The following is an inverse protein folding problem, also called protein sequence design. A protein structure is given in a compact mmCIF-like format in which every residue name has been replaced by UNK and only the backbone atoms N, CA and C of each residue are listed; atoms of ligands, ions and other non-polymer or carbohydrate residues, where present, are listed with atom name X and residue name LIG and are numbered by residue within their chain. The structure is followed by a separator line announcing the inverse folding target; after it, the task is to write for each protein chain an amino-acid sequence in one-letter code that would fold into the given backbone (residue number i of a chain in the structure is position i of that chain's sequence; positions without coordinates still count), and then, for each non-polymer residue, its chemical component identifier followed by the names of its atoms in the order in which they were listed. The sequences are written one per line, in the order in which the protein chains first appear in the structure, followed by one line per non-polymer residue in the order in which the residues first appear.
data_IF_108060089182
#
_entry.id   IF_108060089182
#
_cell.length_a   1.000
_cell.length_b   1.000
_cell.length_c   1.000
_cell.angle_alpha   90.00
_cell.angle_beta   90.00
_cell.angle_gamma   90.00
#
_symmetry.space_group_name_H-M   'P 1'
#
loop_
_entity.id
_entity.type
_entity.pdbx_description
1 polymer ?
#
# COMPACT_ATOMS: atom_id res chain seq x y z
N UNK A 1 17.83 -8.70 -11.26
CA UNK A 1 16.75 -8.67 -10.94
C UNK A 1 15.68 -7.24 -10.82
N UNK A 2 14.48 -7.65 -11.15
CA UNK A 2 13.05 -6.37 -10.99
C UNK A 2 12.57 -6.84 -9.04
N UNK A 3 12.69 -5.09 -8.90
CA UNK A 3 12.25 -4.79 -7.57
C UNK A 3 10.93 -5.79 -6.92
N UNK A 4 10.82 -5.91 -5.61
CA UNK A 4 9.53 -6.91 -5.49
C UNK A 4 8.52 -6.16 -4.13
N UNK A 5 7.67 -6.86 -3.95
CA UNK A 5 6.95 -6.48 -2.64
C UNK A 5 7.78 -7.89 -2.19
N UNK A 6 7.62 -7.31 -0.45
CA UNK A 6 8.38 -8.27 0.72
C UNK A 6 7.01 -7.51 1.58
N UNK A 7 6.30 -8.96 2.24
CA UNK A 7 5.72 -8.76 3.30
C UNK A 7 6.74 -8.62 4.84
N UNK A 8 6.41 -7.63 5.50
CA UNK A 8 7.27 -7.25 6.72
C UNK A 8 6.65 -8.16 7.73
N UNK A 9 7.85 -9.33 8.86
CA UNK A 9 7.42 -9.68 9.54
C UNK A 9 7.77 -9.40 10.94
N UNK A 10 7.21 -9.40 11.68
CA UNK A 10 7.41 -9.30 13.77
C UNK A 10 8.01 -10.73 14.51
N UNK A 11 8.45 -11.80 13.38
CA UNK A 11 8.67 -12.95 13.85
C UNK A 11 10.37 -12.62 14.42
N UNK A 12 10.46 -13.56 15.56
CA UNK A 12 11.62 -13.03 16.33
C UNK A 12 12.71 -13.70 15.36
N UNK A 13 14.23 -13.07 15.29
CA UNK A 13 15.12 -13.48 14.72
C UNK A 13 14.70 -12.66 12.84
N UNK A 14 13.77 -12.31 12.44
CA UNK A 14 13.37 -11.17 11.34
C UNK A 14 14.37 -9.99 10.95
N UNK A 15 14.82 -10.28 9.73
CA UNK A 15 15.38 -8.85 9.38
C UNK A 15 15.04 -8.17 8.02
N UNK A 16 14.53 -7.04 7.87
CA UNK A 16 14.80 -6.37 6.35
C UNK A 16 15.69 -6.89 5.64
N UNK A 17 15.38 -7.40 4.35
CA UNK A 17 16.55 -7.71 3.38
C UNK A 17 17.03 -6.31 2.89
N UNK A 18 18.25 -5.96 2.60
CA UNK A 18 19.26 -5.22 2.39
C UNK A 18 18.85 -4.76 1.73
N UNK A 19 18.79 -3.26 1.66
CA UNK A 19 18.20 -2.09 0.61
C UNK A 19 16.70 -2.07 0.81
N UNK A 20 15.77 -3.10 1.15
CA UNK A 20 15.11 -2.98 1.54
C UNK A 20 13.87 -1.26 1.79
N UNK A 21 12.84 -0.97 1.29
CA UNK A 21 12.05 0.41 1.59
C UNK A 21 11.09 -0.01 2.31
N UNK A 22 10.76 0.13 3.51
CA UNK A 22 9.76 0.30 4.26
C UNK A 22 8.71 1.18 3.95
N UNK A 23 7.15 0.68 3.25
CA UNK A 23 6.38 1.97 2.92
C UNK A 23 4.97 1.95 3.65
N UNK A 24 4.89 1.16 4.72
CA UNK A 24 3.25 0.84 5.50
C UNK A 24 3.27 2.53 6.38
N UNK A 25 1.98 2.24 7.10
CA UNK A 25 1.77 3.05 7.67
C UNK A 25 3.04 3.82 8.72
N UNK A 26 2.83 4.93 8.98
CA UNK A 26 4.16 6.25 9.18
C UNK A 26 4.45 7.13 8.64
N UNK A 27 4.51 6.28 6.99
CA UNK A 27 5.73 6.92 6.40
C UNK A 27 5.21 7.91 5.04
N UNK A 28 6.17 8.58 3.81
CA UNK A 28 5.21 9.01 3.00
C UNK A 28 4.84 8.69 1.92
N UNK A 29 4.38 7.19 1.94
CA UNK A 29 4.21 6.17 0.68
C UNK A 29 2.94 4.95 1.56
N UNK A 30 3.00 5.28 2.84
CA UNK A 30 1.63 4.85 3.82
C UNK A 30 0.52 5.25 2.68
N UNK A 31 -0.76 3.99 2.62
CA UNK A 31 -2.03 3.86 2.19
C UNK A 31 -2.69 4.84 3.27
N UNK A 32 -3.42 5.79 2.70
CA UNK A 32 -4.54 6.92 3.93
C UNK A 32 -5.41 5.69 3.85
N UNK A 33 -5.75 5.33 2.90
CA UNK A 33 -7.17 4.34 2.89
C UNK A 33 -6.82 3.00 3.01
N UNK A 34 -6.73 3.05 4.50
CA UNK A 34 -7.09 1.48 5.26
C UNK A 34 -7.91 0.70 5.85
N UNK A 35 -8.00 -0.58 5.15
CA UNK A 35 -8.74 -1.74 5.32
C UNK A 35 -8.70 -2.40 7.07
N UNK A 36 -10.39 -1.82 7.51
CA UNK A 36 -10.42 -2.25 8.61
C UNK A 36 -11.48 -3.41 8.78
N UNK A 37 -11.14 -4.26 9.39
CA UNK A 37 -12.54 -5.43 9.97
C UNK A 37 -13.62 -4.43 11.17
N UNK A 38 -14.50 -4.43 10.64
CA UNK A 38 -15.57 -3.43 11.78
C UNK A 38 -16.25 -4.76 12.48
N UNK A 39 -17.32 -4.14 13.28
CA UNK A 39 -18.00 -5.09 14.01
C UNK A 39 -18.72 -6.03 14.08
N UNK A 40 -19.63 -5.75 12.72
CA UNK A 40 -20.70 -6.42 12.29
C UNK A 40 -19.84 -7.92 11.13
N UNK A 41 -18.57 -7.77 10.99
CA UNK A 41 -17.50 -8.60 10.55
C UNK A 41 -17.15 -8.72 9.17
N UNK A 42 -17.92 -7.17 8.58
CA UNK A 42 -17.57 -6.84 7.39
C UNK A 42 -15.91 -5.78 7.24
N UNK A 43 -15.44 -5.96 5.83
CA UNK A 43 -14.09 -5.13 5.65
C UNK A 43 -14.41 -3.78 5.39
N UNK A 44 -14.14 -2.82 5.92
CA UNK A 44 -14.63 -1.65 5.61
C UNK A 44 -13.11 -0.61 5.03
N UNK A 45 -13.39 0.61 4.85
CA UNK A 45 -12.02 1.33 3.94
C UNK A 45 -12.81 2.95 4.80
N UNK A 46 -12.51 3.50 5.96
CA UNK A 46 -12.69 4.61 6.52
C UNK A 46 -12.24 5.95 5.29
N UNK A 47 -13.15 6.65 5.31
CA UNK A 47 -12.77 7.96 4.84
C UNK A 47 -11.34 8.70 5.93
N UNK A 48 -9.96 8.65 4.92
CA UNK A 48 -9.03 9.20 5.56
C UNK A 48 -9.04 10.75 5.79
N UNK A 49 -10.31 11.57 5.72
CA UNK A 49 -10.47 12.89 6.07
C UNK A 49 -11.29 13.12 6.60
N UNK A 50 -12.55 12.60 6.92
CA UNK A 50 -13.76 11.87 7.39
C UNK A 50 -13.92 10.68 8.54
N UNK A 51 -13.49 10.60 9.47
CA UNK A 51 -13.26 9.43 10.50
C UNK A 51 -14.75 8.75 10.59
N UNK A 52 -15.63 10.06 10.63
CA UNK A 52 -17.07 9.07 10.71
C UNK A 52 -17.61 8.31 9.87
N UNK A 53 -17.19 8.49 8.35
CA UNK A 53 -17.70 8.29 7.41
C UNK A 53 -17.03 6.38 6.78
N UNK A 54 -17.18 6.58 5.99
CA UNK A 54 -16.84 5.01 5.20
C UNK A 54 -17.06 5.13 3.73
N UNK A 55 -15.84 4.79 2.49
CA UNK A 55 -15.95 4.66 1.65
C UNK A 55 -17.13 3.86 0.96
N UNK A 56 -16.19 2.64 1.58
CA UNK A 56 -17.24 1.26 0.86
C UNK A 56 -16.77 0.40 2.12
N UNK A 57 -17.92 -0.85 2.34
CA UNK A 57 -17.78 -1.76 3.18
C UNK A 57 -17.78 -3.12 1.98
N UNK A 58 -17.02 -4.31 2.53
CA UNK A 58 -17.19 -5.53 1.43
C UNK A 58 -17.14 -6.60 2.76
N UNK A 59 -17.48 -7.78 2.01
CA UNK A 59 -17.46 -9.46 2.68
C UNK A 59 -16.40 -9.36 2.65
N UNK A 60 -15.26 -9.33 1.83
CA UNK A 60 -13.93 -10.14 1.81
C UNK A 60 -12.76 -9.40 1.78
N UNK A 61 -12.22 -9.70 2.87
CA UNK A 61 -10.90 -8.52 2.90
C UNK A 61 -9.89 -8.37 1.42
N UNK A 62 -9.94 -9.07 0.55
CA UNK A 62 -9.15 -9.35 -0.26
C UNK A 62 -9.77 -8.34 -1.40
N UNK A 63 -11.54 -7.98 -1.14
CA UNK A 63 -11.69 -6.76 -2.07
C UNK A 63 -12.02 -5.62 -1.60
N UNK A 64 -11.63 -5.29 -0.14
CA UNK A 64 -11.74 -4.19 0.41
C UNK A 64 -9.92 -3.92 -0.11
N UNK A 65 -9.08 -4.46 -0.03
CA UNK A 65 -8.06 -4.53 -0.42
C UNK A 65 -8.02 -4.01 -1.80
N UNK A 66 -8.24 -4.60 -3.00
CA UNK A 66 -8.26 -4.46 -4.00
C UNK A 66 -8.51 -2.75 -4.27
N UNK A 67 -9.95 -2.30 -3.59
CA UNK A 67 -10.44 -1.36 -3.74
C UNK A 67 -9.56 -0.33 -2.77
N UNK A 68 -9.20 -0.73 -1.85
CA UNK A 68 -7.59 0.68 -1.32
C UNK A 68 -6.66 0.80 -2.09
N UNK A 69 -6.06 -0.42 -2.93
CA UNK A 69 -5.15 -0.07 -3.74
C UNK A 69 -5.22 0.97 -4.97
N UNK A 70 -6.69 0.96 -5.44
CA UNK A 70 -7.14 1.58 -6.84
C UNK A 70 -7.79 3.27 -6.30
N UNK A 71 -8.01 3.05 -4.92
CA UNK A 71 -8.46 4.47 -4.31
C UNK A 71 -6.93 5.41 -3.86
N UNK A 72 -5.65 4.42 -3.70
CA UNK A 72 -4.50 4.49 -3.56
C UNK A 72 -4.02 5.09 -4.63
N UNK A 73 -4.14 4.65 -5.84
CA UNK A 73 -3.53 4.92 -7.22
C UNK A 73 -4.21 6.00 -7.69
N UNK A 74 -5.31 6.34 -7.51
CA UNK A 74 -6.24 7.46 -7.91
C UNK A 74 -5.29 8.91 -7.07
N UNK A 75 -5.47 8.69 -6.01
CA UNK A 75 -5.22 9.51 -4.71
C UNK A 75 -3.69 10.13 -5.03
N UNK A 76 -2.45 9.27 -5.29
CA UNK A 76 -1.40 9.54 -5.68
C UNK A 76 -0.84 9.83 -7.22
N UNK A 77 -1.74 9.64 -7.95
CA UNK A 77 -2.10 10.31 -9.47
C UNK A 77 -2.08 11.59 -9.75
N UNK A 78 -3.08 12.26 -8.33
CA UNK A 78 -2.97 13.59 -8.28
C UNK A 78 -1.91 14.31 -7.19
N UNK A 79 -0.95 14.01 -7.16
CA UNK A 79 0.46 14.12 -6.02
C UNK A 79 1.41 13.95 -7.34
N UNK A 80 2.18 14.50 -8.37
CA UNK A 80 2.90 14.72 -8.97
C UNK A 80 4.29 14.94 -8.60
N UNK A 81 4.38 15.66 -7.99
CA UNK A 81 5.28 15.90 -6.85
C UNK A 81 5.96 14.80 -5.75
N UNK A 82 4.93 13.87 -5.25
CA UNK A 82 4.74 12.15 -4.99
C UNK A 82 5.66 11.70 -5.31
N UNK A 83 4.62 11.33 -6.71
CA UNK A 83 5.71 10.48 -7.88
C UNK A 83 6.92 10.69 -8.10
N UNK A 84 7.02 11.72 -8.80
CA UNK A 84 8.23 12.53 -8.74
C UNK A 84 9.45 11.73 -7.66
N UNK A 85 9.08 11.96 -6.61
CA UNK A 85 9.45 11.50 -5.55
C UNK A 85 9.65 10.06 -4.99
N UNK A 86 8.82 9.33 -5.31
CA UNK A 86 9.27 7.82 -5.52
C UNK A 86 9.51 7.38 -6.51
N UNK A 87 10.26 7.86 -8.01
CA UNK A 87 10.80 7.17 -8.61
C UNK A 87 12.15 7.58 -8.01
N UNK A 88 12.45 8.91 -7.92
CA UNK A 88 13.88 8.66 -7.04
C UNK A 88 14.41 8.42 -5.70
N UNK A 89 13.24 8.59 -4.93
CA UNK A 89 13.46 7.40 -3.35
C UNK A 89 13.62 5.69 -3.48
N UNK A 90 12.78 5.00 -4.59
CA UNK A 90 12.11 3.64 -4.42
C UNK A 90 12.65 2.94 -5.51
N UNK A 91 12.86 3.75 -7.19
CA UNK A 91 13.36 3.26 -8.05
C UNK A 91 14.79 1.92 -7.71
N UNK A 92 14.52 1.05 -8.47
CA UNK A 92 15.59 -0.51 -8.04
C UNK A 92 15.21 -0.93 -6.71
N UNK A 93 14.06 -0.25 -5.75
CA UNK A 93 14.46 -1.05 -4.50
C UNK A 93 13.14 -2.03 -4.02
N UNK A 94 13.13 -3.40 -3.17
CA UNK A 94 12.54 -3.87 -2.97
C UNK A 94 11.38 -3.25 -2.09
N UNK A 95 9.98 -3.47 -1.98
CA UNK A 95 9.04 -2.88 -1.28
C UNK A 95 8.49 -3.11 0.33
N UNK A 96 8.58 -2.90 1.28
CA UNK A 96 8.22 -4.14 2.27
C UNK A 96 6.87 -2.75 3.05
N UNK A 97 5.95 -3.48 3.39
CA UNK A 97 4.43 -3.66 3.71
C UNK A 97 4.18 -4.68 4.62
N UNK A 98 2.83 -4.47 5.23
CA UNK A 98 2.40 -5.66 6.38
C UNK A 98 1.33 -6.27 5.71
N UNK A 99 0.70 -5.89 4.20
CA UNK A 99 0.01 -6.58 3.79
C UNK A 99 0.50 -8.17 3.36
N UNK A 100 -0.83 -8.79 3.11
CA UNK A 100 -0.86 -10.02 2.61
C UNK A 100 -0.27 -10.01 1.36
N UNK A 101 1.28 -11.30 0.36
CA UNK A 101 1.90 -10.86 -0.50
C UNK A 101 0.77 -11.84 -1.58
N UNK A 102 -0.36 -12.39 -1.50
CA UNK A 102 -1.34 -12.65 -2.11
C UNK A 102 -2.47 -12.00 -2.62
N UNK A 103 -2.80 -10.95 -2.29
CA UNK A 103 -3.64 -9.94 -2.37
C UNK A 103 -3.44 -8.79 -2.90
N UNK A 104 -3.89 -7.89 -3.50
CA UNK A 104 -3.43 -6.32 -4.32
C UNK A 104 -3.07 -5.44 -2.82
N UNK A 105 -1.74 -4.54 -3.12
CA UNK A 105 -1.44 -3.50 -2.41
C UNK A 105 -0.85 -2.34 -2.71
N UNK A 106 -0.68 -1.31 -1.90
CA UNK A 106 -0.31 0.06 -2.37
C UNK A 106 1.25 -0.18 -2.88
N UNK A 107 1.80 -1.15 -2.30
CA UNK A 107 3.53 -1.16 -2.72
C UNK A 107 3.30 -1.66 -4.20
N UNK A 108 2.50 -2.56 -4.86
CA UNK A 108 2.56 -2.93 -5.79
C UNK A 108 2.42 -1.65 -6.82
N UNK A 109 1.37 -0.26 -6.53
CA UNK A 109 1.11 0.57 -7.46
C UNK A 109 2.13 0.89 -7.21
N UNK A 110 3.30 1.34 -5.57
CA UNK A 110 4.83 2.37 -5.54
C UNK A 110 5.60 1.66 -6.42
N UNK A 111 5.87 0.04 -6.26
CA UNK A 111 6.51 -0.53 -7.54
C UNK A 111 6.58 0.22 -8.95
N UNK A 112 5.77 0.22 -9.24
CA UNK A 112 4.43 0.53 -10.79
C UNK A 112 5.58 2.11 -11.55
N UNK A 113 5.22 2.46 -10.00
CA UNK A 113 5.36 4.18 -10.47
C UNK A 113 6.69 4.35 -10.31
N UNK A 114 7.45 3.53 -9.57
CA UNK A 114 9.11 4.39 -9.10
C UNK A 114 9.91 3.45 -10.19
N UNK A 115 9.45 2.60 -10.75
CA UNK A 115 10.32 1.50 -12.24
C UNK A 115 9.64 2.12 -13.39
N UNK A 116 8.36 2.75 -13.65
CA UNK A 116 8.26 3.20 -15.21
C UNK A 116 7.80 1.80 -15.66
N UNK A 117 6.73 0.96 -15.27
CA UNK A 117 6.13 0.38 -15.27
C UNK A 117 4.81 1.53 -16.28
N UNK A 118 4.54 1.86 -17.05
CA UNK A 118 3.62 1.94 -18.46
C UNK A 118 2.55 0.81 -17.97
N UNK A 119 1.31 1.38 -17.35
CA UNK A 119 0.08 1.06 -18.25
C UNK A 119 -0.17 2.13 -19.03
#
# INVERSE_FOLDING_TARGET
MSPTRIKRERTRGWRAPEGAIYVGRGTAWGNPYAVVRQADGLYGIPDPIDSLSTWATFDYERDARAEAALLFRAWIAERPTLIARARRELAGRNLMCWCPLDQPCHADVLLELANGGDQ
#
